data_IF_133291747544
#
_entry.id   IF_133291747544
#
_cell.length_a   1.000
_cell.length_b   1.000
_cell.length_c   1.000
_cell.angle_alpha   90.00
_cell.angle_beta   90.00
_cell.angle_gamma   90.00
#
_symmetry.space_group_name_H-M   'P 1'
#
loop_
_entity.id
_entity.type
_entity.pdbx_description
1 polymer ?
#
# COMPACT_ATOMS: atom_id res chain seq x y z
N UNK A 1 69.08 -64.29 4.30
CA UNK A 1 68.83 -64.33 5.37
C UNK A 1 69.46 -63.63 6.08
N UNK A 2 68.22 -63.19 7.17
CA UNK A 2 67.16 -62.91 7.18
C UNK A 2 66.42 -61.28 7.50
N UNK A 3 65.03 -61.17 7.50
CA UNK A 3 63.94 -61.72 7.16
C UNK A 3 62.93 -60.38 7.85
N UNK A 4 61.85 -60.29 6.97
CA UNK A 4 60.00 -59.79 7.35
C UNK A 4 60.40 -57.76 7.99
N UNK A 5 59.66 -57.11 8.15
CA UNK A 5 58.08 -56.96 7.27
C UNK A 5 58.45 -55.90 6.64
N UNK A 6 57.22 -55.45 6.17
CA UNK A 6 55.71 -55.14 6.61
C UNK A 6 54.74 -54.76 5.14
N UNK A 7 53.58 -53.91 5.33
CA UNK A 7 52.58 -53.79 4.35
C UNK A 7 52.03 -52.69 4.59
N UNK A 8 50.82 -51.84 3.79
CA UNK A 8 49.95 -51.00 3.85
C UNK A 8 50.28 -50.33 2.56
N UNK A 9 48.85 -49.81 1.78
CA UNK A 9 47.62 -50.15 1.67
C UNK A 9 46.71 -49.20 0.82
N UNK A 10 45.65 -49.74 -0.21
CA UNK A 10 45.22 -48.99 -0.86
C UNK A 10 44.12 -48.03 -0.55
N UNK A 11 43.96 -46.72 -0.24
CA UNK A 11 42.51 -46.46 -0.09
C UNK A 11 42.03 -45.04 -1.05
N UNK A 12 41.03 -45.14 -1.94
CA UNK A 12 41.03 -44.14 -2.73
C UNK A 12 39.79 -42.88 -1.91
N UNK A 13 40.10 -41.55 -2.14
CA UNK A 13 39.13 -40.83 -1.49
C UNK A 13 38.09 -40.24 -2.97
N UNK A 14 37.40 -41.21 -2.43
CA UNK A 14 35.71 -40.79 -2.11
C UNK A 14 35.49 -39.45 -3.24
N UNK A 15 34.91 -38.95 -4.09
CA UNK A 15 34.14 -38.09 -4.58
C UNK A 15 32.24 -37.37 -3.95
N UNK A 16 32.13 -37.86 -2.48
CA UNK A 16 30.80 -37.91 -2.45
C UNK A 16 30.13 -36.31 -2.09
N UNK A 17 31.52 -35.34 -1.88
CA UNK A 17 30.70 -34.34 -0.88
C UNK A 17 30.08 -32.54 -2.28
N UNK A 18 30.29 -33.00 -3.14
CA UNK A 18 29.53 -32.23 -4.24
C UNK A 18 28.10 -32.27 -4.86
N UNK A 19 27.31 -33.73 -4.18
CA UNK A 19 26.23 -33.57 -4.94
C UNK A 19 25.38 -32.88 -3.58
N UNK A 20 25.07 -33.22 -2.48
CA UNK A 20 24.86 -32.85 -1.39
C UNK A 20 24.83 -31.54 -1.12
N UNK A 21 25.82 -30.83 -1.29
CA UNK A 21 25.92 -29.12 -1.00
C UNK A 21 24.88 -28.96 -2.30
N UNK A 22 24.91 -29.59 -3.33
CA UNK A 22 23.96 -28.94 -4.62
C UNK A 22 22.48 -29.05 -4.28
N UNK A 23 21.88 -30.12 -4.02
CA UNK A 23 20.98 -30.20 -3.20
C UNK A 23 20.61 -29.50 -1.93
N UNK A 24 21.18 -29.59 -1.14
CA UNK A 24 20.93 -28.46 0.26
C UNK A 24 20.12 -27.14 -0.58
N UNK A 25 21.40 -26.73 -1.65
CA UNK A 25 21.20 -25.07 -1.99
C UNK A 25 19.91 -25.05 -2.80
N UNK A 26 19.46 -26.30 -3.81
CA UNK A 26 18.48 -26.41 -4.31
C UNK A 26 16.79 -25.56 -3.02
N UNK A 27 16.94 -26.77 -1.99
CA UNK A 27 15.91 -27.23 -1.39
C UNK A 27 15.83 -25.70 -0.20
N UNK A 28 16.75 -24.87 -0.24
CA UNK A 28 16.69 -23.26 0.59
C UNK A 28 15.86 -22.71 -0.31
N UNK A 29 16.61 -23.10 -2.09
CA UNK A 29 15.46 -21.69 -2.77
C UNK A 29 14.22 -22.10 -2.60
N UNK A 30 13.86 -23.55 -2.93
CA UNK A 30 12.49 -23.77 -3.26
C UNK A 30 11.58 -23.63 -2.10
N UNK A 31 12.29 -23.71 -0.47
CA UNK A 31 11.60 -22.93 0.75
C UNK A 31 11.44 -21.93 0.61
N UNK A 32 12.67 -21.04 0.24
CA UNK A 32 12.11 -19.64 0.35
C UNK A 32 10.97 -19.21 -1.08
N UNK A 33 10.68 -19.56 -1.95
CA UNK A 33 9.74 -19.44 -3.05
C UNK A 33 8.43 -19.66 -2.36
N UNK A 34 8.11 -21.13 -1.78
CA UNK A 34 6.94 -21.11 -1.14
C UNK A 34 6.70 -20.16 -0.13
N UNK A 35 7.31 -19.47 0.93
CA UNK A 35 7.07 -18.58 1.95
C UNK A 35 6.41 -16.89 1.36
N UNK A 36 6.39 -16.50 0.41
CA UNK A 36 6.34 -15.62 -0.74
C UNK A 36 4.76 -15.64 -0.69
N UNK A 37 4.22 -16.97 -0.37
CA UNK A 37 2.98 -17.06 -1.57
C UNK A 37 1.69 -16.79 0.22
N UNK A 38 2.33 -16.71 1.05
CA UNK A 38 0.85 -16.78 2.24
C UNK A 38 0.50 -14.88 2.61
N UNK A 39 1.20 -14.18 2.20
CA UNK A 39 1.27 -12.34 2.81
C UNK A 39 -0.05 -12.29 2.08
N UNK A 40 -0.72 -12.62 1.28
CA UNK A 40 -2.29 -12.25 0.51
C UNK A 40 -3.42 -12.69 1.04
N UNK A 41 -3.42 -14.01 2.10
CA UNK A 41 -4.07 -14.44 2.74
C UNK A 41 -5.01 -13.96 3.54
N UNK A 42 -4.99 -13.08 4.29
CA UNK A 42 -5.76 -12.36 5.21
C UNK A 42 -6.83 -11.10 4.76
N UNK A 43 -6.89 -10.07 3.52
CA UNK A 43 -7.40 -9.52 3.32
C UNK A 43 -9.08 -10.12 2.89
N UNK A 44 -9.97 -9.63 3.19
CA UNK A 44 -11.36 -10.36 2.74
C UNK A 44 -12.19 -9.23 2.36
N UNK A 45 -12.26 -9.29 0.82
CA UNK A 45 -13.10 -8.31 -0.12
C UNK A 45 -14.51 -8.91 0.40
N UNK A 46 -15.82 -8.61 0.35
CA UNK A 46 -17.08 -9.00 0.12
C UNK A 46 -17.88 -7.72 -0.52
N UNK A 47 -18.36 -8.42 -1.85
CA UNK A 47 -19.78 -7.63 -1.57
C UNK A 47 -21.11 -7.37 -1.02
N UNK A 48 -21.94 -6.50 -1.37
CA UNK A 48 -22.64 -5.94 -0.26
C UNK A 48 -23.86 -6.51 -0.82
N UNK A 49 -23.87 -6.50 -2.26
CA UNK A 49 -25.18 -6.88 -2.96
C UNK A 49 -25.71 -7.69 -4.09
N UNK A 50 -24.11 -8.28 -3.95
CA UNK A 50 -23.72 -9.51 -5.05
C UNK A 50 -23.81 -8.79 -6.53
N UNK A 51 -23.95 -7.40 -7.17
CA UNK A 51 -24.08 -7.06 -8.42
C UNK A 51 -22.94 -7.82 -9.25
N UNK A 52 -23.09 -7.42 -10.76
CA UNK A 52 -21.83 -8.15 -11.55
C UNK A 52 -21.11 -6.94 -11.46
N UNK A 53 -20.82 -5.62 -11.41
CA UNK A 53 -20.35 -4.67 -10.76
C UNK A 53 -19.46 -4.59 -9.32
N UNK A 54 -20.20 -4.60 -8.73
CA UNK A 54 -19.49 -5.04 -7.13
C UNK A 54 -18.60 -6.29 -7.43
N UNK A 55 -19.20 -7.35 -7.98
CA UNK A 55 -17.92 -8.62 -8.20
C UNK A 55 -16.85 -8.16 -9.31
N UNK A 56 -16.86 -7.47 -10.22
CA UNK A 56 -16.41 -7.05 -11.08
C UNK A 56 -15.05 -6.05 -10.49
N UNK A 57 -15.24 -4.90 -9.45
CA UNK A 57 -14.54 -4.41 -8.63
C UNK A 57 -13.58 -5.31 -7.29
N UNK A 58 -14.79 -5.76 -6.87
CA UNK A 58 -13.68 -7.24 -6.16
C UNK A 58 -12.68 -8.00 -6.77
N UNK A 59 -12.85 -8.84 -8.18
CA UNK A 59 -11.97 -8.93 -8.78
C UNK A 59 -10.93 -8.30 -8.99
N UNK A 60 -11.30 -6.69 -9.04
CA UNK A 60 -9.91 -6.39 -9.45
C UNK A 60 -9.38 -5.99 -8.06
N UNK A 61 -9.90 -5.45 -7.38
CA UNK A 61 -9.16 -5.37 -5.95
C UNK A 61 -8.47 -6.26 -5.55
N UNK A 62 -8.80 -7.86 -5.63
CA UNK A 62 -8.28 -8.86 -5.55
C UNK A 62 -6.68 -9.12 -6.64
N UNK A 63 -6.79 -8.37 -7.77
CA UNK A 63 -6.12 -8.57 -8.86
C UNK A 63 -5.19 -7.00 -8.59
N UNK A 64 -5.81 -6.58 -7.81
CA UNK A 64 -4.51 -5.30 -7.46
C UNK A 64 -3.25 -5.86 -6.63
N UNK A 65 -4.29 -6.50 -5.05
CA UNK A 65 -3.48 -7.03 -4.24
C UNK A 65 -2.05 -7.95 -4.55
N UNK A 66 -2.43 -8.66 -5.81
CA UNK A 66 -1.82 -9.88 -6.28
C UNK A 66 -1.08 -9.45 -7.29
N UNK A 67 -0.95 -8.30 -8.05
CA UNK A 67 -0.30 -7.09 -8.91
C UNK A 67 0.83 -6.66 -8.53
N UNK A 68 0.67 -5.75 -7.17
CA UNK A 68 1.55 -4.89 -6.48
C UNK A 68 2.29 -5.10 -5.57
N UNK A 69 3.21 -4.87 -4.77
CA UNK A 69 3.42 -4.63 -3.34
C UNK A 69 3.32 -4.11 -2.41
N UNK A 70 1.42 -3.94 -2.16
CA UNK A 70 0.96 -3.25 -1.13
C UNK A 70 0.55 -3.91 -0.13
N UNK A 71 0.85 -4.79 0.21
CA UNK A 71 0.48 -5.59 1.17
C UNK A 71 0.62 -4.68 2.54
N UNK A 72 2.08 -4.06 2.57
CA UNK A 72 2.78 -3.29 3.42
C UNK A 72 2.13 -1.44 3.63
N UNK A 73 1.06 -1.43 2.63
CA UNK A 73 0.00 -0.29 3.48
C UNK A 73 -1.63 -1.21 3.04
N UNK A 74 -1.72 -2.12 3.49
CA UNK A 74 -3.01 -2.88 4.38
C UNK A 74 -3.45 -2.43 5.57
N UNK A 75 -3.78 -1.73 6.08
CA UNK A 75 -3.95 -1.50 7.34
C UNK A 75 -5.72 -1.97 8.10
N UNK A 76 -6.94 -1.87 7.01
CA UNK A 76 -7.86 -2.46 7.26
C UNK A 76 -7.54 -3.86 6.35
N UNK A 77 -8.17 -4.97 6.54
CA UNK A 77 -8.18 -5.93 6.12
C UNK A 77 -9.67 -6.64 5.49
N UNK A 78 -10.49 -5.67 6.17
CA UNK A 78 -11.83 -6.08 5.90
C UNK A 78 -12.54 -4.88 4.37
N UNK A 79 -12.77 -5.37 3.36
CA UNK A 79 -13.18 -4.41 2.24
C UNK A 79 -14.40 -4.85 2.17
N UNK A 80 -15.36 -3.83 1.81
CA UNK A 80 -16.51 -4.31 1.44
C UNK A 80 -16.82 -3.37 0.08
N UNK A 81 -17.47 -3.67 -0.97
CA UNK A 81 -17.87 -3.66 -2.34
C UNK A 81 -19.18 -3.51 -2.07
N UNK A 82 -20.19 -1.86 -2.55
CA UNK A 82 -21.03 -1.48 -2.68
C UNK A 82 -21.27 -0.71 -3.79
N UNK A 83 -22.79 -0.95 -4.56
CA UNK A 83 -23.18 -0.39 -5.54
C UNK A 83 -24.00 0.80 -5.06
N UNK A 84 -24.35 0.78 -3.72
CA UNK A 84 -25.16 1.93 -3.70
C UNK A 84 -24.43 2.91 -2.60
N UNK A 85 -23.23 2.86 -2.47
CA UNK A 85 -22.28 3.67 -1.97
C UNK A 85 -22.20 5.04 -2.94
N UNK A 86 -22.43 6.27 -2.48
CA UNK A 86 -22.02 7.21 -3.30
C UNK A 86 -20.78 7.35 -3.70
N UNK A 87 -20.03 7.23 -2.93
CA UNK A 87 -18.48 7.26 -3.02
C UNK A 87 -17.70 5.95 -2.03
N UNK A 88 -16.23 5.72 -2.21
CA UNK A 88 -15.41 4.99 -1.34
C UNK A 88 -15.83 5.89 0.50
N UNK A 89 -15.59 5.13 1.12
CA UNK A 89 -15.19 5.76 2.32
C UNK A 89 -14.35 4.29 3.59
N UNK A 90 -13.92 5.06 4.44
CA UNK A 90 -12.84 4.16 5.17
C UNK A 90 -13.66 3.67 6.68
N UNK A 91 -14.68 3.95 6.70
CA UNK A 91 -15.50 3.95 7.77
C UNK A 91 -16.86 3.28 8.23
N UNK A 92 -17.57 2.26 8.75
CA UNK A 92 -16.74 1.63 9.76
C UNK A 92 -15.55 0.32 9.11
N UNK A 93 -15.29 0.56 8.03
CA UNK A 93 -14.53 -0.89 7.11
C UNK A 93 -14.68 0.16 5.60
N UNK A 94 -13.56 -0.40 4.93
CA UNK A 94 -13.27 0.22 3.97
C UNK A 94 -14.20 -0.52 2.84
N UNK A 95 -14.71 0.60 2.35
CA UNK A 95 -16.33 0.48 1.52
C UNK A 95 -15.82 0.88 0.03
N UNK A 96 -15.59 0.34 -0.86
CA UNK A 96 -15.07 0.95 -2.45
C UNK A 96 -16.70 0.76 -2.99
N UNK A 97 -16.73 2.09 -3.90
CA UNK A 97 -18.17 1.92 -4.66
C UNK A 97 -17.64 1.78 -6.23
N UNK A 98 -18.77 1.67 -7.07
CA UNK A 98 -18.91 1.32 -8.14
C UNK A 98 -18.64 1.64 -8.89
N UNK A 99 -18.45 3.55 -9.11
CA UNK A 99 -18.54 4.46 -9.70
C UNK A 99 -17.84 4.09 -11.16
N UNK A 100 -18.11 4.69 -12.29
CA UNK A 100 -17.54 4.47 -13.75
C UNK A 100 -16.04 4.53 -13.75
N UNK A 101 -14.93 5.62 -12.84
CA UNK A 101 -13.76 5.80 -13.04
C UNK A 101 -13.15 4.75 -12.41
N UNK A 102 -13.72 3.60 -10.92
CA UNK A 102 -12.98 2.53 -10.96
C UNK A 102 -13.50 1.29 -11.77
N UNK A 103 -14.04 1.20 -12.40
CA UNK A 103 -14.55 0.25 -13.58
C UNK A 103 -13.32 0.27 -14.63
N UNK A 104 -13.02 1.56 -14.96
CA UNK A 104 -12.75 2.21 -16.01
C UNK A 104 -11.11 1.88 -16.11
N UNK A 105 -10.55 2.31 -14.61
CA UNK A 105 -9.41 2.54 -14.56
C UNK A 105 -8.95 1.73 -13.49
N UNK A 106 -8.28 0.70 -13.78
CA UNK A 106 -7.46 0.19 -12.25
C UNK A 106 -6.32 1.24 -11.84
N UNK A 107 -5.57 2.06 -12.17
CA UNK A 107 -5.35 3.24 -11.23
C UNK A 107 -6.03 3.65 -10.68
N UNK A 108 -7.11 4.35 -11.03
CA UNK A 108 -8.33 5.08 -10.00
C UNK A 108 -8.15 3.99 -8.86
N UNK A 109 -9.07 2.62 -9.23
CA UNK A 109 -9.48 1.50 -8.16
C UNK A 109 -7.98 1.85 -7.16
N UNK A 110 -7.11 1.72 -7.75
CA UNK A 110 -5.92 1.46 -7.03
C UNK A 110 -5.30 3.14 -6.00
N UNK A 111 -5.52 4.06 -6.65
CA UNK A 111 -5.48 5.15 -6.17
C UNK A 111 -6.52 5.26 -4.51
N UNK A 112 -7.69 5.11 -4.88
CA UNK A 112 -8.78 5.16 -4.15
C UNK A 112 -8.62 3.93 -3.13
N UNK A 113 -8.30 2.85 -3.59
CA UNK A 113 -7.83 1.95 -2.48
C UNK A 113 -6.99 2.48 -1.07
N UNK A 114 -5.61 2.90 -1.79
CA UNK A 114 -4.66 3.20 -1.06
C UNK A 114 -5.40 4.78 -0.01
N UNK A 115 -5.78 5.32 -0.54
CA UNK A 115 -6.66 6.72 -0.01
C UNK A 115 -7.43 6.33 1.24
N UNK A 116 -8.38 5.17 1.56
CA UNK A 116 -8.79 4.60 2.58
C UNK A 116 -8.19 4.08 3.03
N UNK A 117 -7.09 2.62 2.47
CA UNK A 117 -6.09 2.24 3.44
C UNK A 117 -5.36 3.98 4.75
N UNK A 118 -5.34 4.88 3.73
CA UNK A 118 -4.46 5.92 4.63
C UNK A 118 -4.93 6.11 5.74
N UNK A 119 -6.04 6.67 4.93
CA UNK A 119 -7.28 7.16 6.57
C UNK A 119 -7.12 6.43 7.57
N UNK A 120 -6.72 5.31 7.56
CA UNK A 120 -7.12 3.73 8.79
C UNK A 120 -5.60 3.79 9.34
N UNK A 121 -4.60 4.28 8.55
CA UNK A 121 -3.05 4.46 8.60
C UNK A 121 -2.97 5.94 9.72
N UNK A 122 -3.54 6.74 9.85
CA UNK A 122 -3.88 8.34 10.36
C UNK A 122 -4.16 7.85 11.49
N UNK A 123 -5.33 6.71 11.67
CA UNK A 123 -6.28 6.68 13.06
C UNK A 123 -5.41 5.49 13.72
N UNK A 124 -4.57 4.38 13.19
CA UNK A 124 -3.70 3.39 14.12
C UNK A 124 -2.67 3.72 14.52
N UNK A 125 -1.53 3.95 13.69
CA UNK A 125 -0.60 5.11 13.96
C UNK A 125 0.14 6.58 14.21
N UNK A 126 -1.38 7.22 13.93
CA UNK A 126 -0.48 8.76 14.08
C UNK A 126 -0.71 8.91 15.60
N UNK A 127 0.37 9.22 16.00
CA UNK A 127 0.89 9.66 17.27
C UNK A 127 -0.25 10.99 18.17
N UNK A 128 -0.54 11.94 17.06
CA UNK A 128 -1.11 12.94 17.99
C UNK A 128 -2.70 13.07 17.82
N UNK A 129 -3.59 13.47 18.80
CA UNK A 129 -4.78 13.28 19.06
C UNK A 129 -5.36 14.24 17.55
N UNK A 130 -6.40 13.73 16.97
CA UNK A 130 -7.33 14.47 15.82
C UNK A 130 -7.46 16.29 15.93
N UNK A 131 -7.58 16.30 17.66
CA UNK A 131 -7.57 18.02 17.56
C UNK A 131 -5.86 18.57 17.15
N UNK A 132 -4.78 17.98 17.82
CA UNK A 132 -3.39 18.58 17.46
C UNK A 132 -3.14 18.14 16.10
N UNK A 133 -3.29 17.14 15.32
CA UNK A 133 -3.03 16.84 14.32
C UNK A 133 -3.27 17.83 13.29
N UNK A 134 -5.04 18.62 13.51
CA UNK A 134 -5.39 19.36 12.47
C UNK A 134 -4.81 20.86 12.70
N UNK A 135 -5.04 21.02 13.67
CA UNK A 135 -4.14 22.78 14.71
C UNK A 135 -2.99 22.51 14.14
N UNK A 136 -1.55 21.21 14.25
CA UNK A 136 -0.36 21.27 13.59
C UNK A 136 -0.23 21.40 11.87
N UNK A 137 -1.49 20.69 11.05
CA UNK A 137 -1.45 21.15 9.97
C UNK A 137 -1.99 22.29 9.31
N UNK A 138 -2.85 22.99 9.84
CA UNK A 138 -3.47 24.23 9.85
C UNK A 138 -2.27 25.61 9.92
N UNK A 139 -1.40 25.02 11.25
CA UNK A 139 0.08 25.92 10.89
C UNK A 139 0.89 25.94 10.23
N UNK A 140 0.91 25.10 9.11
CA UNK A 140 1.81 25.20 7.82
C UNK A 140 0.77 25.57 6.57
N UNK A 141 -0.74 24.88 6.87
CA UNK A 141 -1.52 25.53 5.23
C UNK A 141 -2.33 26.45 5.63
N UNK A 142 -2.13 27.97 6.27
CA UNK A 142 -3.44 28.84 7.00
C UNK A 142 -4.22 29.19 6.07
N UNK A 143 -5.64 28.91 6.60
CA UNK A 143 -6.43 29.37 5.24
C UNK A 143 -6.51 28.00 4.25
N UNK A 144 -6.87 26.97 4.42
CA UNK A 144 -7.42 25.90 3.98
C UNK A 144 -8.72 26.40 2.78
N UNK A 145 -8.80 25.98 1.70
CA UNK A 145 -9.63 26.16 1.05
C UNK A 145 -10.49 24.62 1.26
N UNK A 146 -11.90 24.43 2.20
CA UNK A 146 -12.36 24.00 2.68
C UNK A 146 -13.85 23.21 1.83
N UNK A 147 -14.64 24.17 1.31
CA UNK A 147 -15.91 23.74 0.68
C UNK A 147 -15.34 23.06 -0.37
N UNK A 148 -16.58 22.51 -0.83
CA UNK A 148 -16.47 21.17 -2.02
C UNK A 148 -16.77 22.20 -3.30
N UNK A 149 -15.58 22.30 -4.27
CA UNK A 149 -15.14 20.99 -4.83
C UNK A 149 -13.44 20.97 -4.19
N UNK A 150 -12.89 21.79 -3.49
CA UNK A 150 -11.88 22.28 -3.25
C UNK A 150 -11.35 21.73 -2.27
N UNK A 151 -12.17 21.06 -0.80
CA UNK A 151 -11.84 20.20 0.29
C UNK A 151 -13.32 19.40 0.48
N UNK A 152 -12.86 18.68 1.84
CA UNK A 152 -14.21 18.26 1.96
C UNK A 152 -15.40 17.94 2.50
N UNK A 153 -15.39 19.65 2.57
CA UNK A 153 -16.64 20.12 3.08
C UNK A 153 -16.90 21.01 4.49
N UNK A 154 -15.49 20.64 5.10
CA UNK A 154 -15.56 21.66 6.13
C UNK A 154 -13.58 21.43 6.33
N UNK A 155 -13.64 22.26 7.25
CA UNK A 155 -11.96 22.78 7.40
C UNK A 155 -11.18 21.31 8.19
N UNK A 156 -11.92 20.62 9.13
CA UNK A 156 -10.88 19.68 10.21
C UNK A 156 -10.86 18.76 8.54
N UNK A 157 -11.98 18.27 8.16
CA UNK A 157 -11.88 17.12 7.04
C UNK A 157 -10.80 17.21 6.19
N UNK A 158 -11.04 19.20 5.38
CA UNK A 158 -10.26 19.39 4.55
C UNK A 158 -8.37 18.90 4.81
N UNK A 159 -7.90 19.46 6.31
CA UNK A 159 -6.83 19.25 6.96
C UNK A 159 -6.23 18.11 7.08
N UNK A 160 -7.40 17.34 7.58
CA UNK A 160 -7.18 15.45 7.78
C UNK A 160 -6.80 14.82 6.04
N UNK A 161 -7.70 15.22 5.04
CA UNK A 161 -6.63 15.01 3.51
C UNK A 161 -5.78 15.37 2.64
N UNK A 162 -4.79 16.19 3.35
CA UNK A 162 -3.70 16.66 2.98
C UNK A 162 -2.96 15.97 3.57
N UNK A 163 -2.34 15.12 4.30
CA UNK A 163 -2.10 13.91 4.67
C UNK A 163 -2.05 12.70 4.00
N UNK A 164 -2.92 12.41 4.05
CA UNK A 164 -4.01 11.22 3.33
C UNK A 164 -4.02 11.25 1.65
N UNK A 165 -4.06 12.35 1.35
CA UNK A 165 -3.53 12.67 -0.22
C UNK A 165 -2.00 12.87 -0.55
N UNK A 166 -1.47 13.02 0.19
CA UNK A 166 0.25 12.90 0.22
C UNK A 166 0.61 11.28 0.26
N UNK A 167 0.14 10.58 1.61
CA UNK A 167 0.53 9.58 1.32
C UNK A 167 0.05 8.15 0.33
N UNK A 168 -1.19 8.61 -0.14
CA UNK A 168 -2.18 8.42 -1.37
C UNK A 168 -0.98 8.53 -2.86
N UNK A 169 -0.56 9.86 -2.58
CA UNK A 169 0.54 10.43 -3.94
C UNK A 169 1.89 9.35 -3.98
N UNK A 170 2.26 9.53 -2.93
CA UNK A 170 3.86 8.96 -2.15
C UNK A 170 3.72 7.25 -2.40
N UNK A 171 2.55 6.61 -2.00
CA UNK A 171 2.59 5.20 -2.60
C UNK A 171 2.45 4.97 -3.78
N UNK A 172 1.35 6.07 -4.63
CA UNK A 172 1.79 5.51 -5.91
C UNK A 172 2.24 5.55 -6.46
N UNK A 173 3.08 6.75 -6.61
CA UNK A 173 4.68 7.36 -7.16
C UNK A 173 5.56 5.88 -7.02
N UNK A 174 5.45 4.98 -6.22
CA UNK A 174 6.64 4.17 -5.92
C UNK A 174 6.01 2.74 -6.62
N UNK A 175 4.72 2.45 -6.84
CA UNK A 175 3.81 1.88 -7.80
C UNK A 175 3.70 1.79 -8.88
N UNK A 176 3.51 2.95 -9.66
CA UNK A 176 3.13 3.30 -11.37
C UNK A 176 4.31 4.00 -11.90
N UNK A 177 5.10 5.07 -10.71
CA UNK A 177 5.73 6.20 -11.65
C UNK A 177 5.61 7.29 -11.21
N UNK A 178 6.18 8.27 -10.62
CA UNK A 178 5.53 9.71 -9.93
C UNK A 178 4.34 10.37 -11.17
N UNK A 179 5.06 10.23 -12.73
CA UNK A 179 4.23 10.96 -13.43
C UNK A 179 3.31 10.45 -13.69
N UNK A 180 2.77 9.23 -13.79
CA UNK A 180 1.29 8.56 -13.69
C UNK A 180 0.47 8.93 -12.32
N UNK A 181 1.24 8.84 -11.12
CA UNK A 181 0.65 9.34 -9.89
C UNK A 181 -0.09 10.67 -10.11
N UNK A 182 0.61 11.66 -10.01
CA UNK A 182 0.60 13.10 -10.48
C UNK A 182 -0.50 13.24 -12.02
N UNK A 183 -0.35 12.87 -12.70
CA UNK A 183 -1.38 12.28 -13.32
C UNK A 183 -2.94 12.09 -13.11
N UNK A 184 -2.90 10.88 -12.28
CA UNK A 184 -4.18 10.48 -11.65
C UNK A 184 -4.96 11.18 -10.47
N UNK A 185 -4.00 11.90 -9.30
CA UNK A 185 -4.35 12.60 -8.56
C UNK A 185 -4.50 14.26 -9.29
N UNK A 186 -4.23 14.49 -10.18
CA UNK A 186 -4.23 16.08 -10.86
C UNK A 186 -5.68 16.04 -11.33
N UNK A 187 -6.15 14.76 -12.14
CA UNK A 187 -7.56 14.65 -12.92
C UNK A 187 -8.17 14.48 -12.24
N UNK A 188 -8.45 14.25 -10.75
CA UNK A 188 -9.47 14.46 -9.91
C UNK A 188 -10.60 15.72 -9.50
N UNK A 189 -11.93 15.86 -10.20
CA UNK A 189 -12.56 16.60 -10.17
C UNK A 189 -13.15 17.23 -8.45
N UNK A 190 -12.54 16.39 -7.39
CA UNK A 190 -13.18 16.74 -6.17
C UNK A 190 -11.22 16.89 -5.47
N UNK A 191 -11.23 17.42 -4.19
CA UNK A 191 -10.15 18.05 -3.32
C UNK A 191 -9.29 18.79 -4.06
N UNK A 192 -9.86 19.37 -5.20
CA UNK A 192 -8.57 20.14 -6.00
C UNK A 192 -8.16 21.05 -5.59
N UNK A 193 -8.11 21.65 -4.47
CA UNK A 193 -7.06 22.58 -3.62
C UNK A 193 -6.21 21.64 -2.67
N UNK A 194 -6.67 20.42 -2.26
CA UNK A 194 -6.14 19.44 -1.48
C UNK A 194 -4.53 18.98 -2.60
N UNK A 195 -5.30 18.21 -3.52
CA UNK A 195 -4.50 17.30 -4.57
C UNK A 195 -3.46 18.54 -5.22
N UNK A 196 -3.70 19.85 -5.25
CA UNK A 196 -2.89 20.84 -5.81
C UNK A 196 -1.87 21.46 -5.01
N UNK A 197 -2.27 21.23 -3.79
CA UNK A 197 -1.29 21.39 -2.47
C UNK A 197 -0.35 20.45 -2.03
N UNK A 198 -1.06 18.94 -2.27
CA UNK A 198 0.02 18.03 -2.01
C UNK A 198 0.82 17.50 -3.50
N UNK A 199 0.43 18.00 -4.54
CA UNK A 199 1.49 17.80 -6.05
C UNK A 199 2.09 19.11 -6.43
N UNK A 200 2.48 20.25 -4.92
CA UNK A 200 3.03 21.41 -5.44
C UNK A 200 4.64 21.32 -4.37
N UNK A 201 6.21 20.96 -5.89
CA UNK A 201 6.80 20.45 -4.94
C UNK A 201 7.46 21.05 -4.03
N UNK A 202 7.12 22.28 -3.72
CA UNK A 202 7.57 23.76 -3.06
C UNK A 202 6.93 23.28 -1.15
N UNK A 203 5.89 22.29 -1.52
CA UNK A 203 4.96 21.74 0.10
C UNK A 203 5.83 20.11 0.41
N UNK A 204 6.84 20.11 -0.66
CA UNK A 204 6.75 18.21 -0.23
C UNK A 204 7.95 18.24 0.88
N UNK A 205 9.21 18.97 1.96
CA UNK A 205 9.68 18.77 2.56
C UNK A 205 8.31 19.17 4.08
N UNK A 206 8.21 19.33 3.76
CA UNK A 206 6.19 20.15 4.68
C UNK A 206 5.90 18.90 4.66
N UNK A 207 5.77 17.92 3.88
CA UNK A 207 4.71 17.43 3.94
C UNK A 207 5.56 15.46 4.53
N UNK A 208 7.00 15.48 4.41
CA UNK A 208 7.78 14.80 4.64
C UNK A 208 8.25 14.86 6.66
N UNK A 209 8.29 16.13 6.88
CA UNK A 209 8.65 17.11 8.27
C UNK A 209 7.37 16.31 9.11
N UNK A 210 5.93 16.77 8.08
CA UNK A 210 4.56 16.29 8.96
C UNK A 210 4.92 14.32 9.68
N UNK A 211 4.94 14.15 8.27
CA UNK A 211 4.86 12.67 8.25
C UNK A 211 5.78 11.99 8.98
N UNK A 212 7.19 12.29 9.78
CA UNK A 212 7.70 11.75 10.86
C UNK A 212 7.27 12.36 12.09
N UNK A 213 6.91 13.52 12.21
CA UNK A 213 6.54 14.21 13.17
C UNK A 213 4.95 13.81 14.22
N UNK A 214 4.12 12.88 12.77
CA UNK A 214 3.00 12.46 13.40
C UNK A 214 3.13 10.96 13.64
N UNK A 215 4.79 10.12 12.96
CA UNK A 215 4.67 8.40 12.84
C UNK A 215 3.97 7.99 11.65
N UNK A 216 4.34 8.70 10.87
CA UNK A 216 3.19 8.08 9.65
C UNK A 216 3.71 7.69 8.36
N UNK A 217 5.64 8.12 8.36
CA UNK A 217 6.16 7.73 7.74
C UNK A 217 5.84 5.86 6.56
N UNK A 218 5.87 6.07 5.09
CA UNK A 218 5.66 4.99 4.80
C UNK A 218 7.25 5.00 3.92
N UNK A 219 7.27 3.47 3.74
CA UNK A 219 8.38 3.19 3.02
C UNK A 219 7.85 3.20 1.70
N UNK A 220 8.41 3.56 0.85
CA UNK A 220 7.98 3.68 -0.83
C UNK A 220 9.14 4.20 -1.80
#
# INVERSE_FOLDING_TARGET
MPTVSSACAHQSLTSFGKTQSLIAFLAVIFLAITLSLSAYANVTITTASDTEKEKYIKASLETLLRQYPIQQWVYMEKIMVDETARTPHSHPVVTMSTQQEYLNSTTKLLSTFLHEQFHWHVIINGKPTKKAFRTRIESQFPNPQWQRPYGSGDKGGTLSHLIVCYLEYKALSSLIGEKKAYANLASNEYYTWVYKTVLDPANKEIFEGLLDEFGLMIQA
#
